data_IF_591545000497
#
_entry.id   IF_591545000497
#
_cell.length_a   1.000
_cell.length_b   1.000
_cell.length_c   1.000
_cell.angle_alpha   90.00
_cell.angle_beta   90.00
_cell.angle_gamma   90.00
#
_symmetry.space_group_name_H-M   'P 1'
#
loop_
_entity.id
_entity.type
_entity.pdbx_description
1 polymer ?
#
# COMPACT_ATOMS: atom_id res chain seq x y z
N UNK A 1 30.90 71.22 21.45
CA UNK A 1 30.51 70.12 23.19
C UNK A 1 30.23 68.69 22.48
N UNK A 2 31.33 68.09 22.51
CA UNK A 2 31.37 66.52 21.86
C UNK A 2 30.12 65.95 23.34
N UNK A 3 28.58 65.43 23.52
CA UNK A 3 28.32 64.16 23.96
C UNK A 3 27.22 63.19 23.16
N UNK A 4 27.34 62.03 22.09
CA UNK A 4 28.09 60.71 22.98
C UNK A 4 26.79 60.71 23.52
N UNK A 5 26.15 58.84 23.34
CA UNK A 5 25.67 57.65 23.73
C UNK A 5 24.34 57.44 23.22
N UNK A 6 24.00 56.57 22.60
CA UNK A 6 23.95 54.74 22.82
C UNK A 6 23.46 54.25 22.32
N UNK A 7 23.13 53.57 21.25
CA UNK A 7 22.68 52.42 20.52
C UNK A 7 22.77 51.31 21.19
N UNK A 8 21.68 50.65 21.79
CA UNK A 8 21.42 49.79 22.27
C UNK A 8 20.97 48.33 21.26
N UNK A 9 22.17 47.52 20.75
CA UNK A 9 21.64 46.53 20.09
C UNK A 9 20.74 45.32 20.90
N UNK A 10 19.22 45.30 20.53
CA UNK A 10 18.43 44.26 21.34
C UNK A 10 19.13 42.49 20.43
N UNK A 11 19.91 41.87 21.14
CA UNK A 11 19.93 40.28 20.43
C UNK A 11 18.82 39.37 20.69
N UNK A 12 17.80 39.12 19.25
CA UNK A 12 16.81 38.30 19.83
C UNK A 12 17.51 37.13 19.60
N UNK A 13 17.06 36.10 21.17
CA UNK A 13 17.65 34.82 21.11
C UNK A 13 16.84 33.96 20.29
N UNK A 14 16.96 33.27 19.50
CA UNK A 14 16.20 31.84 18.79
C UNK A 14 16.25 31.19 19.67
N UNK A 15 15.09 30.84 20.29
CA UNK A 15 14.86 29.32 20.39
C UNK A 15 14.20 28.69 19.65
N UNK A 16 15.54 27.91 18.58
CA UNK A 16 15.39 26.18 18.62
C UNK A 16 15.11 25.00 19.54
N UNK A 17 13.46 24.96 18.95
CA UNK A 17 12.67 23.96 19.67
C UNK A 17 13.72 22.83 19.10
N UNK A 18 14.07 22.00 19.08
CA UNK A 18 14.25 20.21 18.56
C UNK A 18 13.21 19.73 19.12
N UNK A 19 12.21 19.58 18.02
CA UNK A 19 11.06 18.54 17.79
C UNK A 19 12.47 17.43 17.92
N UNK A 20 12.09 16.27 19.11
CA UNK A 20 13.04 14.77 19.37
C UNK A 20 11.45 14.33 18.43
N UNK A 21 11.61 13.31 17.60
CA UNK A 21 11.31 12.51 17.03
C UNK A 21 11.51 11.14 17.71
N UNK A 22 10.63 11.33 18.59
CA UNK A 22 10.03 9.90 19.32
C UNK A 22 8.76 9.11 18.21
N UNK A 23 9.66 8.06 18.14
CA UNK A 23 9.10 7.01 17.39
C UNK A 23 8.34 6.22 18.37
N UNK A 24 7.06 6.76 18.57
CA UNK A 24 5.81 6.40 19.65
C UNK A 24 6.10 4.47 19.30
N UNK A 25 6.53 3.97 19.64
CA UNK A 25 6.39 2.61 19.49
C UNK A 25 4.78 2.04 19.74
N UNK A 26 3.95 2.05 18.84
CA UNK A 26 2.35 1.78 18.95
C UNK A 26 2.57 0.68 19.91
N UNK A 27 1.69 1.44 20.74
CA UNK A 27 1.60 0.56 21.94
C UNK A 27 0.44 -0.52 21.44
N UNK A 28 0.17 -1.68 21.72
CA UNK A 28 -0.53 -2.61 20.80
C UNK A 28 -1.79 -2.87 21.42
N UNK A 29 -2.37 -1.45 22.42
CA UNK A 29 -3.86 -1.58 23.43
C UNK A 29 -5.06 -0.84 22.10
N UNK A 30 -4.67 -0.58 21.22
CA UNK A 30 -5.97 -0.36 20.09
C UNK A 30 -6.41 -1.52 19.45
N UNK A 31 -7.34 -1.85 19.30
CA UNK A 31 -7.52 -3.09 18.74
C UNK A 31 -8.29 -2.93 17.20
N UNK A 32 -8.57 -1.29 16.83
CA UNK A 32 -8.41 -0.48 15.54
C UNK A 32 -7.61 -0.58 14.60
N UNK A 33 -7.15 -1.64 13.55
CA UNK A 33 -6.30 -1.44 12.97
C UNK A 33 -6.00 -0.71 11.60
N UNK A 34 -6.66 0.35 11.53
CA UNK A 34 -6.95 1.43 10.16
C UNK A 34 -6.09 1.78 9.49
N UNK A 35 -5.63 1.16 8.32
CA UNK A 35 -5.08 1.66 6.81
C UNK A 35 -5.75 3.00 6.34
N UNK A 36 -4.89 3.83 6.32
CA UNK A 36 -5.57 5.57 5.48
C UNK A 36 -4.34 5.37 4.19
N UNK A 37 -5.27 5.48 3.13
CA UNK A 37 -4.64 5.94 1.95
C UNK A 37 -5.16 7.67 1.34
N UNK A 38 -4.16 8.31 1.77
CA UNK A 38 -3.92 9.84 1.04
C UNK A 38 -3.58 10.24 -0.24
N UNK A 39 -2.34 9.85 -0.53
CA UNK A 39 -1.72 10.24 -1.71
C UNK A 39 -0.67 9.04 -1.82
N UNK A 40 0.08 9.08 -3.16
CA UNK A 40 1.67 8.30 -2.98
C UNK A 40 2.56 8.52 -2.17
N UNK A 41 2.53 9.87 -1.34
CA UNK A 41 3.54 9.98 -0.15
C UNK A 41 3.36 9.83 0.90
N UNK A 42 1.42 9.60 1.49
CA UNK A 42 1.12 9.72 2.68
C UNK A 42 0.04 8.91 2.88
N UNK A 43 0.54 7.36 3.22
CA UNK A 43 -0.32 6.31 2.97
C UNK A 43 0.39 5.20 3.72
N UNK A 44 -0.67 4.21 4.47
CA UNK A 44 -0.56 2.95 5.16
C UNK A 44 -0.24 1.49 4.11
N UNK A 45 0.13 0.76 5.35
CA UNK A 45 0.21 -0.42 4.48
C UNK A 45 0.32 -1.88 5.64
N UNK A 46 -0.14 -2.74 5.74
CA UNK A 46 -0.35 -3.97 6.75
C UNK A 46 1.43 -4.56 6.20
N UNK A 47 2.57 -4.73 7.45
CA UNK A 47 3.15 -5.91 7.45
C UNK A 47 2.96 -6.62 8.51
N UNK A 48 3.98 -8.06 9.31
CA UNK A 48 4.25 -8.23 9.45
C UNK A 48 4.66 -7.78 11.49
N UNK A 49 4.03 -8.21 12.23
CA UNK A 49 5.09 -7.59 13.18
C UNK A 49 6.36 -7.70 13.25
N UNK A 50 6.78 -6.58 13.99
CA UNK A 50 8.31 -6.21 13.65
C UNK A 50 9.24 -7.29 14.89
N UNK A 51 8.44 -7.97 15.53
CA UNK A 51 8.76 -9.15 16.43
C UNK A 51 8.45 -10.47 16.20
N UNK A 52 7.97 -10.97 15.33
CA UNK A 52 7.62 -11.94 14.49
C UNK A 52 8.53 -12.77 14.01
N UNK A 53 8.85 -13.88 13.85
CA UNK A 53 10.36 -14.27 13.91
C UNK A 53 10.66 -14.88 12.07
N UNK A 54 9.48 -15.24 11.46
CA UNK A 54 9.97 -15.77 10.16
C UNK A 54 9.42 -14.17 9.46
N UNK A 55 8.36 -12.89 9.90
CA UNK A 55 8.00 -12.24 9.25
C UNK A 55 7.71 -12.25 7.70
N UNK A 56 7.23 -13.33 7.40
CA UNK A 56 6.46 -14.24 6.18
C UNK A 56 4.98 -13.58 6.57
N UNK A 57 4.57 -13.00 5.05
CA UNK A 57 3.54 -12.01 5.01
C UNK A 57 2.56 -13.24 5.12
N UNK A 58 2.39 -14.34 4.31
CA UNK A 58 1.14 -15.33 4.76
C UNK A 58 1.31 -15.95 5.95
N UNK A 59 1.90 -16.36 6.90
CA UNK A 59 2.11 -16.89 7.88
C UNK A 59 1.87 -15.80 9.14
N UNK A 60 1.85 -14.57 8.74
CA UNK A 60 1.45 -12.87 9.62
C UNK A 60 0.21 -12.63 9.43
N UNK A 61 -0.43 -12.86 8.55
CA UNK A 61 -1.57 -12.43 7.98
C UNK A 61 -2.86 -11.89 9.20
N UNK A 62 -2.98 -12.84 10.43
CA UNK A 62 -3.90 -12.93 11.70
C UNK A 62 -3.17 -12.17 12.61
N UNK A 63 -1.95 -11.50 12.30
CA UNK A 63 -1.46 -10.19 13.27
C UNK A 63 -0.83 -9.29 12.59
N UNK A 64 -1.26 -8.88 11.36
CA UNK A 64 -0.51 -7.65 10.80
C UNK A 64 -0.39 -6.85 11.34
N UNK A 65 0.42 -5.40 11.58
CA UNK A 65 0.29 -4.78 12.20
C UNK A 65 0.31 -3.52 11.05
N UNK A 66 -0.20 -1.97 11.45
CA UNK A 66 -0.26 -1.13 10.15
C UNK A 66 0.88 -0.09 10.61
N UNK A 67 1.59 -0.12 9.21
CA UNK A 67 2.89 0.81 8.93
C UNK A 67 2.26 2.10 8.32
N UNK A 68 2.92 3.37 8.46
CA UNK A 68 2.72 4.62 7.21
C UNK A 68 3.75 5.17 7.09
N UNK A 69 3.25 6.19 5.73
CA UNK A 69 4.63 7.18 5.44
C UNK A 69 3.89 8.39 5.70
N UNK A 70 4.62 8.96 5.87
CA UNK A 70 4.23 10.70 5.34
C UNK A 70 2.95 10.61 6.69
N UNK A 71 1.94 11.78 6.33
CA UNK A 71 1.07 12.33 7.01
C UNK A 71 -0.41 11.74 7.08
N UNK A 72 -1.05 10.67 7.76
CA UNK A 72 -1.76 9.67 7.61
C UNK A 72 -2.82 9.86 8.85
N UNK A 73 -3.71 10.75 9.24
CA UNK A 73 -4.09 11.95 10.42
C UNK A 73 -5.18 10.35 10.87
N UNK A 74 -5.99 9.31 9.89
CA UNK A 74 -6.75 8.43 10.56
C UNK A 74 -6.38 6.88 10.76
N UNK A 75 -4.77 7.28 11.00
CA UNK A 75 -4.27 5.70 10.95
C UNK A 75 -3.18 6.19 12.37
N UNK A 76 -4.03 6.39 13.47
CA UNK A 76 -3.40 6.96 15.01
C UNK A 76 -2.31 5.72 15.46
N UNK A 77 -3.02 4.70 15.14
CA UNK A 77 -2.33 3.61 16.15
C UNK A 77 -0.78 2.82 14.87
N UNK A 78 -1.13 2.94 13.79
CA UNK A 78 0.37 2.86 12.63
C UNK A 78 1.55 2.78 13.26
N UNK A 79 2.52 2.10 13.07
CA UNK A 79 3.98 2.78 12.98
C UNK A 79 4.55 2.99 11.90
N UNK A 80 5.53 4.07 11.90
CA UNK A 80 6.67 4.12 10.94
C UNK A 80 7.01 3.33 9.73
N UNK A 81 6.76 3.47 8.70
CA UNK A 81 7.63 3.10 7.79
C UNK A 81 9.08 3.24 7.73
N UNK A 82 9.82 2.76 7.23
CA UNK A 82 11.10 2.99 7.38
C UNK A 82 11.70 3.48 5.99
N UNK A 83 12.57 4.26 6.16
CA UNK A 83 13.10 5.05 4.95
C UNK A 83 13.77 4.47 3.78
N UNK A 84 12.93 4.20 2.25
CA UNK A 84 13.67 3.74 1.76
C UNK A 84 13.18 2.39 1.51
N UNK A 85 11.81 1.57 2.57
CA UNK A 85 11.13 0.89 2.31
C UNK A 85 10.04 0.63 0.95
N UNK A 86 9.53 1.86 0.45
CA UNK A 86 8.74 2.40 -0.50
C UNK A 86 10.07 2.67 -1.43
N UNK A 87 9.83 1.99 -2.60
CA UNK A 87 10.46 2.40 -3.72
C UNK A 87 10.45 3.47 -5.13
N UNK A 88 8.62 3.02 -4.89
CA UNK A 88 7.89 3.68 -5.87
C UNK A 88 6.09 3.63 -5.43
N UNK A 89 5.63 4.66 -5.32
CA UNK A 89 3.98 4.54 -5.16
C UNK A 89 3.57 5.66 -6.04
N UNK A 90 2.69 4.57 -6.65
CA UNK A 90 1.55 5.25 -8.09
C UNK A 90 0.18 5.02 -7.18
N UNK A 91 -0.50 6.54 -6.88
CA UNK A 91 -1.42 6.65 -6.35
C UNK A 91 -2.52 6.85 -7.56
N UNK A 92 -3.53 6.32 -7.23
CA UNK A 92 -5.14 6.68 -8.11
C UNK A 92 -6.44 6.55 -7.24
N UNK A 93 -7.60 7.01 -7.64
CA UNK A 93 -8.60 7.33 -6.68
C UNK A 93 -9.62 7.23 -7.69
N UNK A 94 -10.88 6.73 -7.62
CA UNK A 94 -12.32 6.39 -8.29
C UNK A 94 -13.23 7.23 -7.34
N UNK A 95 -14.46 6.72 -8.16
CA UNK A 95 -15.51 6.77 -7.07
C UNK A 95 -15.62 5.54 -6.41
N UNK A 96 -15.06 4.66 -6.50
CA UNK A 96 -15.48 3.63 -6.46
C UNK A 96 -14.04 2.74 -5.34
N UNK A 97 -13.11 2.94 -5.82
CA UNK A 97 -11.55 2.67 -4.98
C UNK A 97 -10.73 3.94 -5.06
N UNK A 98 -9.77 3.30 -3.72
CA UNK A 98 -8.53 4.29 -4.08
C UNK A 98 -7.30 3.35 -3.86
N UNK A 99 -6.04 3.20 -4.10
CA UNK A 99 -5.88 2.58 -4.13
C UNK A 99 -3.66 3.25 -4.49
N UNK A 100 -2.80 2.60 -4.12
CA UNK A 100 -1.79 2.73 -3.95
C UNK A 100 -0.79 1.06 -4.64
N UNK A 101 -0.07 1.34 -5.88
CA UNK A 101 0.56 -0.03 -6.26
C UNK A 101 2.09 0.77 -6.43
N UNK A 102 3.44 -0.02 -6.37
CA UNK A 102 4.50 0.43 -6.59
C UNK A 102 5.24 -1.13 -6.08
N UNK A 103 6.53 -0.83 -5.90
CA UNK A 103 7.97 -1.56 -5.65
C UNK A 103 8.11 -0.92 -4.05
N UNK A 104 9.08 -2.15 -3.50
CA UNK A 104 9.29 -1.96 -2.10
C UNK A 104 10.79 -2.71 -2.22
N UNK A 105 11.59 -2.12 -1.09
CA UNK A 105 12.83 -3.07 -0.48
C UNK A 105 12.32 -3.70 0.44
N UNK A 106 12.08 -4.90 0.63
CA UNK A 106 11.90 -5.87 1.35
C UNK A 106 12.61 -5.77 2.90
N UNK A 107 13.98 -5.17 2.74
CA UNK A 107 15.04 -6.06 3.56
C UNK A 107 15.36 -4.50 4.38
N UNK A 108 14.14 -2.97 3.92
CA UNK A 108 14.30 -2.45 4.84
C UNK A 108 13.15 -2.15 5.92
N UNK A 109 12.58 -3.13 5.86
CA UNK A 109 11.39 -3.30 6.87
C UNK A 109 11.85 -4.74 7.11
N UNK A 110 12.73 -5.77 7.29
CA UNK A 110 13.18 -6.72 7.54
C UNK A 110 12.19 -8.15 7.23
N UNK A 111 11.69 -8.18 5.75
CA UNK A 111 10.84 -8.95 5.67
C UNK A 111 11.67 -9.94 4.93
N UNK A 112 11.43 -11.31 4.80
CA UNK A 112 11.87 -12.50 3.92
C UNK A 112 11.59 -12.01 2.69
N UNK A 113 13.01 -11.91 2.11
CA UNK A 113 12.95 -11.18 0.10
C UNK A 113 12.79 -12.87 -0.40
N UNK A 114 12.54 -14.13 0.36
CA UNK A 114 12.36 -15.24 -0.41
C UNK A 114 11.03 -14.85 -0.32
N UNK A 115 9.68 -14.71 0.06
CA UNK A 115 8.58 -14.98 0.41
C UNK A 115 8.16 -14.53 -0.99
N UNK A 116 7.11 -15.40 -1.40
CA UNK A 116 6.25 -15.10 -2.51
C UNK A 116 5.00 -14.05 -2.25
N UNK A 117 4.76 -14.18 -0.79
CA UNK A 117 3.62 -12.88 -0.15
C UNK A 117 2.63 -12.98 0.39
N UNK A 118 1.45 -12.54 0.09
CA UNK A 118 0.12 -12.83 1.34
C UNK A 118 -1.02 -11.48 0.68
N UNK A 119 -1.93 -11.25 1.55
CA UNK A 119 -3.16 -10.62 1.59
C UNK A 119 -3.66 -10.23 3.21
N UNK A 120 -2.95 -9.37 3.20
CA UNK A 120 -3.96 -8.41 4.30
C UNK A 120 -5.53 -8.26 3.68
N UNK A 121 -6.17 -8.33 4.60
CA UNK A 121 -8.09 -7.64 4.17
C UNK A 121 -8.87 -7.35 5.08
N UNK A 122 -9.69 -7.23 5.02
CA UNK A 122 -11.12 -7.09 6.36
C UNK A 122 -11.21 -8.44 7.25
N UNK A 123 -10.59 -9.60 6.75
CA UNK A 123 -11.02 -10.67 7.61
C UNK A 123 -9.58 -10.91 8.59
N UNK A 124 -8.72 -10.39 7.77
CA UNK A 124 -7.28 -11.16 8.57
C UNK A 124 -6.35 -9.22 8.48
N UNK A 125 -5.76 -8.89 9.60
CA UNK A 125 -6.31 -9.38 10.96
C UNK A 125 -7.55 -8.99 11.90
N UNK A 126 -7.92 -9.32 12.88
CA UNK A 126 -9.14 -8.69 13.68
C UNK A 126 -9.11 -7.71 13.61
N UNK A 127 -10.14 -6.94 13.17
CA UNK A 127 -10.70 -5.31 13.30
C UNK A 127 -9.54 -4.64 12.30
N UNK A 128 -8.97 -5.10 11.00
CA UNK A 128 -8.58 -4.34 10.20
C UNK A 128 -9.65 -3.65 9.59
N UNK A 129 -9.56 -2.47 9.47
CA UNK A 129 -10.42 -1.28 8.31
C UNK A 129 -9.43 -0.53 7.27
N UNK A 130 -10.10 -0.14 6.66
CA UNK A 130 -9.34 1.11 6.03
C UNK A 130 -10.67 2.39 6.15
N UNK A 131 -9.72 3.24 5.99
CA UNK A 131 -10.39 4.77 6.64
C UNK A 131 -11.71 5.45 5.47
N UNK A 132 -12.68 5.16 6.25
CA UNK A 132 -13.81 5.68 5.16
C UNK A 132 -14.26 4.47 4.07
N UNK A 133 -13.58 3.54 3.86
CA UNK A 133 -13.99 2.55 2.88
C UNK A 133 -14.67 1.49 3.62
N UNK A 134 -15.08 0.39 3.00
CA UNK A 134 -15.93 -1.12 3.32
C UNK A 134 -15.02 -2.32 3.33
N UNK A 135 -14.75 -2.12 2.32
CA UNK A 135 -13.29 -3.29 1.82
C UNK A 135 -11.90 -2.41 1.89
N UNK A 136 -11.07 -4.13 1.97
CA UNK A 136 -9.72 -3.32 1.36
C UNK A 136 -8.81 -4.81 1.09
N UNK A 137 -7.99 -4.39 0.23
CA UNK A 137 -7.06 -5.74 -0.03
C UNK A 137 -5.81 -4.71 0.05
N UNK A 138 -4.66 -5.77 0.56
CA UNK A 138 -2.82 -4.81 1.17
C UNK A 138 -2.14 -6.51 0.60
N UNK A 139 -1.80 -6.18 -0.75
CA UNK A 139 -0.82 -7.82 -0.56
C UNK A 139 0.48 -7.08 -0.92
N UNK A 140 1.34 -7.80 -0.41
CA UNK A 140 3.08 -7.36 -0.20
C UNK A 140 4.08 -9.09 -0.59
N UNK A 141 4.72 -8.56 -1.47
CA UNK A 141 5.16 -9.85 -2.65
C UNK A 141 6.64 -8.83 -2.42
N UNK A 142 7.36 -9.63 -1.15
CA UNK A 142 9.05 -9.07 -1.34
C UNK A 142 9.18 -9.81 -2.42
N UNK A 143 9.45 -11.26 -2.65
CA UNK A 143 10.30 -11.69 -3.95
C UNK A 143 10.09 -11.07 -5.43
N UNK A 144 8.81 -10.76 -5.33
CA UNK A 144 8.30 -9.30 -6.42
C UNK A 144 8.95 -8.27 -6.62
N UNK A 145 9.36 -7.78 -5.39
CA UNK A 145 9.76 -6.28 -4.88
C UNK A 145 8.43 -5.27 -5.59
N UNK A 146 6.87 -6.15 -4.99
CA UNK A 146 5.99 -5.34 -5.10
C UNK A 146 5.00 -5.39 -4.17
N UNK A 147 4.19 -4.24 -4.54
CA UNK A 147 3.06 -3.99 -3.16
C UNK A 147 1.98 -3.42 -3.70
N UNK A 148 0.86 -4.12 -3.12
CA UNK A 148 -0.82 -3.46 -4.06
C UNK A 148 -1.68 -3.16 -2.48
N UNK A 149 -2.02 -1.85 -2.33
CA UNK A 149 -2.99 -1.54 -1.72
C UNK A 149 -4.45 -0.80 -2.42
N UNK A 150 -5.36 -1.76 -2.33
CA UNK A 150 -6.51 -1.10 -2.57
C UNK A 150 -7.94 -0.75 -1.84
N UNK A 151 -8.84 0.07 -1.10
CA UNK A 151 -9.85 0.22 -0.74
C UNK A 151 -10.88 0.31 -1.52
N UNK A 152 -11.71 0.02 -1.14
CA UNK A 152 -13.23 -0.20 -1.79
C UNK A 152 -14.33 0.33 -0.95
N UNK A 153 -15.35 0.56 -2.19
CA UNK A 153 -16.70 0.88 -1.43
C UNK A 153 -17.46 -1.01 -1.83
N UNK A 154 -17.44 -1.52 -2.53
CA UNK A 154 -17.96 -2.80 -2.73
C UNK A 154 -16.89 -4.34 -3.11
N UNK A 155 -17.02 -5.30 -2.67
CA UNK A 155 -15.92 -6.44 -2.44
C UNK A 155 -15.64 -6.57 -4.39
N UNK A 156 -16.27 -6.59 -5.26
CA UNK A 156 -16.01 -6.06 -6.36
C UNK A 156 -14.79 -5.62 -7.00
N UNK A 157 -14.44 -4.25 -6.24
CA UNK A 157 -12.90 -3.99 -6.38
C UNK A 157 -12.03 -4.01 -5.52
N UNK A 158 -12.15 -5.48 -4.80
CA UNK A 158 -11.46 -5.79 -3.84
C UNK A 158 -11.58 -7.13 -4.14
N UNK A 159 -11.12 -7.45 -4.55
CA UNK A 159 -11.38 -9.71 -4.80
C UNK A 159 -10.32 -10.10 -3.99
N UNK A 160 -11.26 -10.91 -3.08
CA UNK A 160 -10.53 -11.75 -1.86
C UNK A 160 -10.40 -13.30 -2.38
N UNK A 161 -9.63 -13.95 -1.84
CA UNK A 161 -9.76 -15.31 -2.10
C UNK A 161 -8.43 -16.12 -3.07
N UNK A 162 -8.02 -15.03 -3.81
CA UNK A 162 -6.81 -15.25 -5.34
C UNK A 162 -5.84 -14.71 -4.69
N UNK A 163 -5.36 -14.57 -3.50
CA UNK A 163 -4.03 -14.06 -3.07
C UNK A 163 -2.90 -14.04 -3.56
N UNK A 164 -2.97 -15.55 -4.35
CA UNK A 164 -1.68 -16.41 -5.04
C UNK A 164 -1.67 -16.14 -6.43
N UNK A 165 -2.32 -15.61 -6.78
CA UNK A 165 -2.41 -14.63 -7.99
C UNK A 165 -1.49 -13.29 -8.40
N UNK A 166 -1.25 -12.86 -6.83
CA UNK A 166 -0.02 -11.55 -6.82
C UNK A 166 -0.94 -10.29 -6.71
N UNK A 167 -0.15 -9.22 -6.83
CA UNK A 167 -0.31 -7.79 -7.31
C UNK A 167 -1.10 -7.16 -8.15
N UNK A 168 -0.25 -7.70 -9.47
CA UNK A 168 -0.93 -7.05 -10.50
C UNK A 168 -1.96 -7.56 -11.13
N UNK A 169 -2.16 -8.69 -10.50
CA UNK A 169 -3.33 -9.75 -11.09
C UNK A 169 -5.11 -9.07 -10.10
N UNK A 170 -4.64 -8.85 -8.96
CA UNK A 170 -5.48 -8.00 -8.13
C UNK A 170 -6.14 -6.84 -8.07
N UNK A 171 -4.81 -6.01 -7.83
CA UNK A 171 -5.18 -4.73 -8.15
C UNK A 171 -4.33 -4.08 -9.82
N UNK A 172 -4.89 -4.10 -10.44
CA UNK A 172 -4.51 -3.23 -11.62
C UNK A 172 -4.23 -2.25 -11.30
N UNK A 173 -3.00 -1.33 -11.93
CA UNK A 173 -2.40 -0.37 -11.40
C UNK A 173 -0.84 -0.29 -12.29
N UNK A 174 -0.01 0.81 -11.80
CA UNK A 174 1.61 1.11 -11.82
C UNK A 174 2.31 0.69 -11.42
N UNK A 175 3.23 -0.96 -11.42
CA UNK A 175 4.31 -0.87 -11.38
C UNK A 175 5.50 -0.70 -11.13
N UNK A 176 5.94 0.67 -12.04
CA UNK A 176 6.61 0.24 -12.45
C UNK A 176 7.45 1.11 -10.97
N UNK A 177 9.32 1.49 -11.36
CA UNK A 177 9.92 1.90 -10.54
C UNK A 177 11.75 1.16 -10.75
N UNK A 178 12.31 2.00 -9.64
CA UNK A 178 14.01 1.69 -9.55
C UNK A 178 14.77 0.30 -9.96
N UNK A 179 13.46 -0.87 -9.08
CA UNK A 179 13.42 -2.03 -9.15
C UNK A 179 13.39 -2.74 -10.97
N UNK A 180 14.52 -3.07 -11.18
CA UNK A 180 14.46 -4.14 -12.75
C UNK A 180 14.71 -5.68 -12.17
N UNK A 181 13.43 -6.46 -12.42
CA UNK A 181 13.89 -8.01 -12.34
C UNK A 181 14.84 -8.28 -13.40
N UNK A 182 16.11 -8.68 -13.19
CA UNK A 182 17.24 -8.99 -13.22
C UNK A 182 18.70 -7.76 -13.67
N UNK A 183 18.01 -6.59 -13.38
CA UNK A 183 19.03 -5.96 -11.93
C UNK A 183 19.38 -6.51 -10.89
N UNK A 184 21.09 -7.58 -10.86
CA UNK A 184 21.04 -8.27 -9.31
C UNK A 184 20.97 -6.95 -8.58
N UNK A 185 20.33 -6.70 -7.46
CA UNK A 185 20.54 -5.72 -6.68
C UNK A 185 22.06 -5.55 -5.62
N UNK A 186 23.33 -5.19 -6.93
CA UNK A 186 24.48 -4.69 -6.28
C UNK A 186 24.13 -3.84 -5.66
N UNK A 187 24.67 -3.51 -4.67
CA UNK A 187 24.23 -2.41 -3.30
C UNK A 187 25.42 -1.42 -4.22
N UNK A 188 25.30 -0.51 -5.49
CA UNK A 188 26.04 0.49 -5.94
C UNK A 188 26.65 1.65 -4.68
N UNK A 189 27.76 1.24 -4.53
CA UNK A 189 28.49 2.36 -3.54
C UNK A 189 28.18 3.83 -3.93
N UNK A 190 28.13 4.44 -2.86
CA UNK A 190 27.62 5.90 -3.89
C UNK A 190 28.96 6.27 -4.47
N UNK A 191 28.44 7.09 -5.73
CA UNK A 191 29.31 7.58 -6.98
C UNK A 191 29.80 9.15 -6.11
N UNK A 192 30.84 9.04 -5.43
CA UNK A 192 31.70 10.43 -5.77
C UNK A 192 31.60 10.73 -6.87
N UNK A 193 31.23 12.33 -6.55
CA UNK A 193 31.45 12.66 -8.22
C UNK A 193 32.69 12.96 -8.89
N UNK A 194 32.80 12.77 -10.13
CA UNK A 194 33.82 13.33 -11.19
C UNK A 194 33.01 13.57 -12.38
N UNK A 195 33.12 14.88 -12.73
CA UNK A 195 32.54 15.90 -13.63
C UNK A 195 33.63 15.05 -14.76
N UNK A 196 32.88 14.95 -15.45
CA UNK A 196 33.48 15.48 -17.00
C UNK A 196 32.83 16.16 -17.97
N UNK A 197 32.82 17.04 -18.45
CA UNK A 197 32.55 18.46 -19.20
C UNK A 197 33.14 17.70 -20.79
N UNK A 198 32.17 17.26 -21.39
CA UNK A 198 32.43 16.78 -23.13
C UNK A 198 31.05 17.76 -24.30
N UNK A 199 31.44 19.55 -24.53
CA UNK A 199 31.11 20.48 -25.44
C UNK A 199 31.24 19.59 -26.75
N UNK A 200 29.84 19.30 -27.83
CA UNK A 200 29.92 19.31 -28.97
C UNK A 200 28.49 19.73 -29.06
N UNK A 201 28.86 20.57 -30.43
CA UNK A 201 28.27 21.79 -30.80
C UNK A 201 26.98 21.57 -31.82
N UNK A 202 26.04 22.01 -32.11
CA UNK A 202 24.59 21.75 -33.53
C UNK A 202 25.62 21.52 -34.70
N UNK A 203 25.28 19.95 -35.66
CA UNK A 203 24.84 20.20 -37.26
C UNK A 203 23.30 20.31 -37.48
N UNK A 204 23.22 21.36 -38.38
CA UNK A 204 21.85 21.16 -39.13
C UNK A 204 21.51 20.90 -40.68
N UNK A 205 20.64 20.79 -41.00
CA UNK A 205 20.24 21.03 -42.46
C UNK A 205 20.38 19.23 -43.23
N UNK A 206 19.51 19.07 -43.77
CA UNK A 206 18.86 18.39 -44.61
C UNK A 206 17.26 17.90 -45.61
N UNK A 207 16.85 19.06 -46.01
CA UNK A 207 15.55 18.71 -46.37
C UNK A 207 15.48 17.86 -47.76
N UNK A 208 14.60 16.78 -48.07
CA UNK A 208 14.15 15.63 -48.98
C UNK A 208 13.08 15.31 -49.21
N UNK A 209 11.80 16.11 -49.86
CA UNK A 209 10.30 15.85 -49.97
C UNK A 209 9.94 14.52 -50.46
N UNK A 210 8.80 14.37 -50.67
CA UNK A 210 7.95 13.32 -51.65
C UNK A 210 7.89 11.41 -51.44
N UNK A 211 7.34 10.91 -52.13
CA UNK A 211 5.86 10.89 -52.31
C UNK A 211 5.18 9.81 -52.40
N UNK A 212 4.19 9.24 -51.97
CA UNK A 212 2.89 8.79 -52.64
C UNK A 212 3.85 6.66 -52.96
N UNK A 213 2.47 6.00 -52.54
CA UNK A 213 1.30 5.34 -52.23
C UNK A 213 0.96 3.84 -52.92
N UNK A 214 0.00 3.06 -52.22
CA UNK A 214 -0.63 2.19 -52.80
C UNK A 214 -0.10 0.62 -52.56
N UNK A 215 -1.16 -0.77 -51.66
CA UNK A 215 -0.22 -1.53 -51.74
C UNK A 215 -0.87 -2.97 -51.09
N UNK A 216 -2.50 -2.68 -51.27
CA UNK A 216 -3.43 -3.50 -50.07
C UNK A 216 -3.36 -5.15 -51.03
N UNK A 217 -2.66 -5.59 -50.33
CA UNK A 217 -2.90 -7.32 -50.02
C UNK A 217 -3.40 -7.63 -48.36
N UNK A 218 -4.93 -8.16 -48.37
CA UNK A 218 -4.79 -9.28 -47.65
C UNK A 218 -6.18 -10.75 -48.46
N UNK A 219 -6.16 -11.60 -48.12
CA UNK A 219 -5.52 -12.48 -46.74
C UNK A 219 -5.20 -14.07 -47.20
N UNK A 220 -4.86 -14.95 -46.59
CA UNK A 220 -5.04 -16.29 -47.05
C UNK A 220 -5.07 -17.48 -45.22
N UNK A 221 -6.08 -18.05 -45.41
CA UNK A 221 -6.67 -18.50 -44.60
C UNK A 221 -5.78 -20.33 -44.55
N UNK A 222 -5.41 -20.48 -43.74
CA UNK A 222 -5.11 -22.47 -44.00
C UNK A 222 -6.01 -22.87 -42.74
N UNK A 223 -7.18 -23.17 -43.37
CA UNK A 223 -7.78 -24.85 -42.07
C UNK A 223 -6.69 -25.94 -42.51
N UNK A 224 -6.70 -26.58 -41.11
CA UNK A 224 -6.49 -27.72 -40.93
C UNK A 224 -7.96 -28.92 -40.08
N UNK A 225 -8.53 -29.16 -40.75
CA UNK A 225 -9.21 -29.96 -40.02
C UNK A 225 -8.19 -31.76 -40.22
N UNK A 226 -8.37 -32.25 -38.53
CA UNK A 226 -8.23 -33.59 -38.79
C UNK A 226 -9.20 -34.16 -37.52
N UNK A 227 -9.81 -34.98 -37.83
CA UNK A 227 -11.11 -35.85 -37.21
C UNK A 227 -10.27 -36.62 -36.49
N UNK A 228 -11.40 -37.20 -35.80
CA UNK A 228 -11.31 -38.94 -34.68
C UNK A 228 -10.97 -39.54 -34.26
N UNK A 229 -10.36 -39.85 -32.86
CA UNK A 229 -10.93 -41.21 -32.33
C UNK A 229 -10.84 -41.30 -30.57
N UNK A 230 -12.56 -41.54 -30.81
CA UNK A 230 -12.45 -42.63 -29.07
C UNK A 230 -11.63 -43.96 -29.23
N UNK A 231 -11.84 -44.62 -28.05
CA UNK A 231 -12.87 -45.12 -27.32
C UNK A 231 -12.85 -45.31 -26.32
N UNK A 232 -13.92 -45.68 -25.70
CA UNK A 232 -14.21 -46.87 -24.19
C UNK A 232 -13.63 -46.74 -22.90
N UNK A 233 -14.14 -46.72 -21.97
CA UNK A 233 -14.39 -47.67 -20.85
C UNK A 233 -13.30 -48.42 -19.81
N UNK A 234 -13.46 -48.51 -19.22
CA UNK A 234 -13.85 -49.77 -17.93
C UNK A 234 -13.61 -49.61 -16.72
N UNK A 235 -14.69 -49.35 -16.15
CA UNK A 235 -15.33 -50.28 -15.17
C UNK A 235 -14.90 -51.08 -13.60
N UNK A 236 -15.31 -50.84 -12.72
CA UNK A 236 -14.89 -51.45 -11.55
C UNK A 236 -15.25 -50.36 -10.41
N UNK A 237 -16.79 -50.37 -9.33
CA UNK A 237 -17.47 -51.85 -9.10
C UNK A 237 -16.66 -51.61 -7.44
N UNK A 238 -17.75 -51.16 -6.72
CA UNK A 238 -17.68 -51.51 -5.27
C UNK A 238 -17.45 -50.44 -3.83
N UNK A 239 -17.85 -49.95 -2.95
CA UNK A 239 -19.10 -51.07 -2.30
C UNK A 239 -19.87 -49.90 -1.58
N UNK A 240 -20.97 -49.95 -1.22
CA UNK A 240 -22.27 -49.00 -0.15
C UNK A 240 -21.42 -48.54 1.23
N UNK A 241 -21.89 -47.34 1.24
CA UNK A 241 -22.79 -47.97 3.07
C UNK A 241 -23.74 -47.08 3.51
N UNK A 242 -24.37 -47.35 3.61
CA UNK A 242 -25.78 -46.37 3.81
C UNK A 242 -25.38 -45.12 5.10
N UNK A 243 -26.21 -44.13 5.15
CA UNK A 243 -27.41 -43.79 5.84
C UNK A 243 -27.29 -43.54 7.15
N UNK A 244 -27.25 -42.02 7.91
CA UNK A 244 -27.93 -41.76 8.72
C UNK A 244 -27.30 -40.39 8.96
N UNK A 245 -29.13 -39.71 8.54
CA UNK A 245 -29.87 -39.12 9.44
C UNK A 245 -29.79 -37.36 9.73
N UNK A 246 -29.88 -36.28 9.42
CA UNK A 246 -30.59 -35.03 9.94
C UNK A 246 -30.16 -35.07 11.14
N UNK A 247 -29.66 -33.67 11.48
CA UNK A 247 -30.21 -32.20 12.04
C UNK A 247 -30.12 -31.35 11.95
N UNK A 248 -31.09 -30.28 11.25
CA UNK A 248 -31.41 -29.02 11.29
C UNK A 248 -31.54 -28.51 13.06
N UNK A 249 -30.48 -28.03 13.44
CA UNK A 249 -31.01 -26.77 14.77
C UNK A 249 -30.84 -25.38 14.15
N UNK A 250 -32.34 -24.98 14.12
CA UNK A 250 -32.76 -23.27 13.70
C UNK A 250 -32.50 -23.29 15.52
N UNK A 251 -31.72 -21.70 14.88
CA UNK A 251 -31.34 -21.41 16.21
C UNK A 251 -31.64 -19.92 16.38
N UNK A 252 -32.50 -19.59 16.26
CA UNK A 252 -33.21 -18.17 16.31
C UNK A 252 -32.80 -18.03 18.07
N UNK A 253 -31.63 -16.62 18.01
CA UNK A 253 -31.79 -15.62 18.84
C UNK A 253 -31.53 -14.46 18.79
N UNK A 254 -32.77 -13.65 18.96
CA UNK A 254 -32.95 -12.60 18.77
C UNK A 254 -32.80 -11.47 19.45
N UNK A 255 -32.34 -10.36 19.30
CA UNK A 255 -32.70 -8.80 20.12
C UNK A 255 -32.17 -8.88 21.38
N UNK A 256 -31.05 -8.54 21.63
CA UNK A 256 -30.28 -7.81 22.89
C UNK A 256 -29.75 -5.76 22.49
N UNK A 257 -30.71 -5.28 21.24
CA UNK A 257 -29.76 -3.57 21.24
C UNK A 257 -29.99 -3.33 22.78
N UNK A 258 -28.87 -3.01 23.84
CA UNK A 258 -29.10 -2.30 24.69
C UNK A 258 -28.03 -0.53 24.29
N UNK A 259 -29.73 0.40 24.19
CA UNK A 259 -29.39 1.45 24.18
C UNK A 259 -29.14 1.60 25.93
N UNK A 260 -27.96 2.18 25.79
CA UNK A 260 -27.34 3.05 26.48
C UNK A 260 -26.92 4.39 26.16
N UNK A 261 -28.03 5.62 26.64
CA UNK A 261 -28.28 6.62 26.68
C UNK A 261 -28.27 6.81 27.57
N UNK A 262 -27.08 7.54 28.27
CA UNK A 262 -26.51 8.28 29.69
C UNK A 262 -25.58 9.25 28.93
N UNK A 263 -26.24 11.00 28.78
CA UNK A 263 -26.31 12.39 29.21
C UNK A 263 -25.05 12.36 30.12
N UNK A 264 -24.14 13.00 30.04
CA UNK A 264 -24.14 14.46 30.93
C UNK A 264 -22.55 14.86 30.81
N UNK A 265 -22.89 16.37 29.75
CA UNK A 265 -21.76 17.43 30.17
C UNK A 265 -20.51 17.57 29.98
N UNK A 266 -19.94 18.84 29.93
CA UNK A 266 -18.85 19.57 30.24
C UNK A 266 -17.63 19.46 29.76
N UNK A 267 -16.94 20.01 29.11
CA UNK A 267 -16.35 21.30 28.83
C UNK A 267 -16.25 21.66 27.63
N UNK A 268 -16.60 22.91 27.75
CA UNK A 268 -16.54 24.18 26.63
C UNK A 268 -15.14 24.97 27.51
N UNK A 269 -14.02 24.64 26.48
CA UNK A 269 -12.83 25.59 26.98
C UNK A 269 -12.55 26.66 26.10
N UNK A 270 -13.57 27.48 26.04
CA UNK A 270 -13.48 29.51 25.57
C UNK A 270 -12.39 30.01 26.32
N UNK A 271 -10.97 29.56 25.49
CA UNK A 271 -9.69 30.57 26.00
C UNK A 271 -10.04 31.88 25.06
N UNK A 272 -10.64 32.79 25.88
CA UNK A 272 -10.50 34.28 25.43
C UNK A 272 -9.24 34.80 26.32
N UNK A 273 -8.22 35.56 25.39
CA UNK A 273 -7.09 36.23 25.94
C UNK A 273 -7.00 36.50 24.83
N UNK A 274 -7.04 38.09 24.36
CA UNK A 274 -6.73 39.50 24.98
C UNK A 274 -5.57 39.89 24.78
N UNK A 275 -4.33 40.03 23.96
CA UNK A 275 -3.56 40.93 23.89
C UNK A 275 -3.75 42.33 23.16
N UNK A 276 -3.68 43.46 24.11
CA UNK A 276 -4.04 44.87 23.67
C UNK A 276 -3.12 45.45 22.79
N UNK A 277 -3.81 46.37 21.99
CA UNK A 277 -2.92 47.63 21.48
C UNK A 277 -2.55 48.23 22.70
N UNK A 278 -0.70 49.01 22.40
CA UNK A 278 0.18 50.35 22.97
C UNK A 278 0.98 50.26 22.00
N UNK A 279 0.54 51.36 21.50
CA UNK A 279 1.38 52.54 20.92
C UNK A 279 1.97 52.45 19.76
#
# INVERSE_FOLDING_TARGET
MRVLLATTFATLLSMVVAAGNDAAAATDDNPYKVLELVDGSNFCTFLPPKDSTDRNIASTEYMGNVFCTGNTPKAQSAGPLADGFILSAHYSQTKDFVQVTGQIDPAKMNLNVTDEGGQYDIAMPKQASCAGWKHFVNLIEPLGHTYCIRCCHSKEHCNRGISSSGCAHIVEGDYSGPYNPGDDLVPSPAASGSSSSSTSAPVASGSGNSDSSVGNVSPSSSSNNNTSAAPSSSSGTGDKNEVLQAQSVDGDDSSAATTIINNLAVVFGASVAAIAMFI
#
